data_IF_113771522230
#
_entry.id   IF_113771522230
#
_cell.length_a   1.000
_cell.length_b   1.000
_cell.length_c   1.000
_cell.angle_alpha   90.00
_cell.angle_beta   90.00
_cell.angle_gamma   90.00
#
_symmetry.space_group_name_H-M   'P 1'
#
loop_
_entity.id
_entity.type
_entity.pdbx_description
1 polymer ?
#
# COMPACT_ATOMS: atom_id res chain seq x y z
N UNK A 1 -5.66 36.52 -19.64
CA UNK A 1 -4.91 35.52 -20.05
C UNK A 1 -5.60 34.47 -18.33
N UNK A 2 -6.33 33.27 -18.80
CA UNK A 2 -6.26 32.50 -17.97
C UNK A 2 -5.63 32.29 -17.03
N UNK A 3 -5.97 32.08 -15.70
CA UNK A 3 -5.17 31.47 -14.29
C UNK A 3 -4.54 30.28 -14.57
N UNK A 4 -3.57 30.04 -14.80
CA UNK A 4 -2.51 28.45 -15.25
C UNK A 4 -3.16 28.17 -13.92
N UNK A 5 -3.92 27.45 -13.50
CA UNK A 5 -4.01 26.69 -12.08
C UNK A 5 -2.82 25.54 -12.38
N UNK A 6 -2.32 25.95 -11.04
CA UNK A 6 -0.99 25.02 -10.37
C UNK A 6 -1.58 24.31 -9.79
N UNK A 7 -1.79 23.06 -9.94
CA UNK A 7 -2.65 22.06 -9.67
C UNK A 7 -1.15 21.38 -8.50
N UNK A 8 -1.29 21.23 -7.61
CA UNK A 8 0.04 20.44 -6.77
C UNK A 8 -0.09 19.29 -7.29
N UNK A 9 0.88 18.69 -7.70
CA UNK A 9 0.95 17.34 -7.89
C UNK A 9 1.47 16.25 -6.94
N UNK A 10 0.68 15.19 -6.89
CA UNK A 10 0.85 14.45 -5.51
C UNK A 10 1.83 13.85 -5.51
N UNK A 11 1.96 13.30 -4.27
CA UNK A 11 3.17 12.56 -3.88
C UNK A 11 2.82 10.80 -4.36
N UNK A 12 3.91 10.15 -4.71
CA UNK A 12 3.27 8.39 -4.46
C UNK A 12 4.07 8.01 -3.50
N UNK A 13 2.79 7.55 -2.31
CA UNK A 13 3.33 6.65 -1.44
C UNK A 13 3.36 5.27 -2.35
N UNK A 14 5.05 4.70 -2.40
CA UNK A 14 5.33 3.59 -2.90
C UNK A 14 5.15 2.36 -1.62
N UNK A 15 5.29 2.75 -0.71
CA UNK A 15 4.99 1.51 -0.04
C UNK A 15 3.30 1.02 -0.05
N UNK A 16 2.42 1.86 -0.37
CA UNK A 16 1.07 1.33 -0.31
C UNK A 16 1.06 -0.03 -2.27
N UNK A 17 1.75 0.69 -2.82
CA UNK A 17 1.70 0.25 -4.43
C UNK A 17 2.50 -1.34 -4.15
N UNK A 18 3.51 -0.77 -3.15
CA UNK A 18 4.29 -2.70 -2.99
C UNK A 18 3.39 -3.36 -1.89
N UNK A 19 3.04 -3.03 -1.18
CA UNK A 19 2.21 -3.73 -0.12
C UNK A 19 0.91 -4.54 -0.51
N UNK A 20 0.18 -4.04 -1.77
CA UNK A 20 -0.54 -4.21 -2.66
C UNK A 20 -0.36 -5.56 -3.90
N UNK A 21 0.99 -5.23 -4.08
CA UNK A 21 1.95 -6.08 -5.05
C UNK A 21 1.74 -7.68 -4.70
N UNK A 22 2.68 -7.34 -3.30
CA UNK A 22 2.57 -8.49 -2.21
C UNK A 22 1.70 -9.26 -1.91
N UNK A 23 0.53 -8.40 -1.20
CA UNK A 23 -1.07 -9.17 -1.34
C UNK A 23 -1.33 -9.99 -2.42
N UNK A 24 -1.15 -9.48 -3.50
CA UNK A 24 -1.55 -10.59 -4.79
C UNK A 24 -0.20 -11.59 -5.38
N UNK A 25 1.02 -11.36 -4.47
CA UNK A 25 1.75 -12.55 -5.06
C UNK A 25 2.71 -12.51 -6.37
N UNK A 26 2.32 -11.28 -6.50
CA UNK A 26 3.08 -10.78 -8.10
C UNK A 26 4.77 -10.14 -7.77
N UNK A 27 5.64 -10.49 -8.61
CA UNK A 27 6.86 -10.16 -8.50
C UNK A 27 7.20 -8.50 -9.53
N UNK A 28 8.05 -8.54 -9.25
CA UNK A 28 8.31 -6.44 -9.64
C UNK A 28 8.45 -6.78 -11.22
N UNK A 29 8.82 -7.74 -11.74
CA UNK A 29 8.68 -7.74 -13.12
C UNK A 29 7.54 -8.16 -14.29
N UNK A 30 6.29 -8.97 -13.16
CA UNK A 30 5.20 -9.85 -13.56
C UNK A 30 4.30 -8.71 -13.24
N UNK A 31 4.22 -7.54 -12.69
CA UNK A 31 3.41 -6.36 -12.42
C UNK A 31 4.09 -5.21 -13.60
N UNK A 32 5.16 -5.14 -14.12
CA UNK A 32 5.49 -4.30 -15.10
C UNK A 32 5.14 -4.93 -16.41
N UNK A 33 5.28 -5.76 -16.57
CA UNK A 33 4.58 -6.43 -18.02
C UNK A 33 3.18 -6.06 -18.19
N UNK A 34 2.48 -6.51 -16.89
CA UNK A 34 0.85 -6.66 -16.94
C UNK A 34 0.57 -4.57 -16.96
N UNK A 35 1.53 -4.16 -16.59
CA UNK A 35 1.23 -2.66 -16.62
C UNK A 35 2.04 -2.01 -18.13
N UNK A 36 2.70 -2.76 -18.80
CA UNK A 36 3.57 -2.30 -20.27
C UNK A 36 4.31 -1.45 -19.23
N UNK A 37 5.09 -1.53 -18.37
CA UNK A 37 6.28 -0.73 -17.85
C UNK A 37 7.92 -1.49 -17.59
N UNK A 38 8.43 -0.90 -17.41
CA UNK A 38 10.00 -1.49 -16.78
C UNK A 38 10.17 -1.98 -15.49
N UNK A 39 10.47 -3.20 -14.91
CA UNK A 39 10.84 -3.71 -13.73
C UNK A 39 11.50 -2.51 -13.00
N UNK A 40 12.46 -1.75 -13.35
CA UNK A 40 12.75 -0.51 -12.87
C UNK A 40 11.53 0.76 -12.91
N UNK A 41 11.05 0.76 -13.24
CA UNK A 41 9.99 2.10 -13.21
C UNK A 41 9.10 1.49 -12.10
N UNK A 42 9.00 0.04 -11.51
CA UNK A 42 7.88 -0.77 -10.72
C UNK A 42 8.90 -0.02 -9.32
N UNK A 43 10.54 -0.81 -9.31
CA UNK A 43 11.34 -0.36 -8.03
C UNK A 43 11.35 0.97 -7.89
N UNK A 44 11.42 1.90 -8.80
CA UNK A 44 11.20 3.25 -8.10
C UNK A 44 10.33 3.85 -7.75
N UNK A 45 8.74 3.37 -8.29
CA UNK A 45 7.50 3.54 -8.14
C UNK A 45 7.21 3.02 -6.20
N UNK A 46 8.10 1.98 -6.17
CA UNK A 46 7.79 1.29 -4.51
C UNK A 46 9.05 1.83 -3.47
N UNK A 47 10.18 2.51 -4.05
CA UNK A 47 11.33 2.83 -3.30
C UNK A 47 10.96 4.52 -3.10
N UNK A 48 10.05 4.89 -4.15
CA UNK A 48 10.07 6.53 -4.14
C UNK A 48 10.62 7.33 -5.25
N UNK A 49 12.06 6.65 -5.67
CA UNK A 49 13.19 7.17 -7.06
C UNK A 49 11.98 8.07 -8.12
N UNK A 50 13.20 8.67 -8.94
CA UNK A 50 12.77 9.34 -10.24
C UNK A 50 13.60 9.13 -11.21
N UNK A 51 15.08 7.89 -11.30
CA UNK A 51 15.45 8.06 -12.04
C UNK A 51 14.74 7.13 -13.28
N UNK A 52 14.17 6.51 -13.25
CA UNK A 52 13.65 5.83 -14.31
C UNK A 52 12.09 6.82 -15.31
N UNK A 53 12.26 7.64 -14.59
CA UNK A 53 11.01 8.68 -15.08
C UNK A 53 11.57 10.03 -15.20
N UNK A 54 11.13 10.76 -16.63
CA UNK A 54 11.72 11.49 -17.39
C UNK A 54 10.69 13.20 -16.81
N UNK A 55 9.77 13.21 -16.07
CA UNK A 55 9.29 13.99 -15.37
C UNK A 55 7.94 13.67 -14.41
N UNK A 56 8.07 13.89 -13.32
CA UNK A 56 6.96 13.84 -11.99
C UNK A 56 5.29 13.63 -13.05
N UNK A 57 4.88 14.19 -13.23
CA UNK A 57 3.78 14.07 -14.17
C UNK A 57 3.63 12.56 -14.84
N UNK A 58 4.61 12.12 -15.68
CA UNK A 58 4.89 10.55 -16.41
C UNK A 58 4.74 9.95 -15.00
N UNK A 59 5.81 10.31 -13.84
CA UNK A 59 5.67 9.63 -12.48
C UNK A 59 4.37 9.11 -12.24
N UNK A 60 3.29 9.91 -12.06
CA UNK A 60 2.02 9.97 -11.78
C UNK A 60 1.11 9.20 -12.49
N UNK A 61 1.62 9.26 -13.65
CA UNK A 61 0.42 8.22 -14.86
C UNK A 61 0.75 6.83 -15.03
N UNK A 62 2.12 6.46 -14.39
CA UNK A 62 2.49 5.04 -14.35
C UNK A 62 2.06 4.91 -12.74
N UNK A 63 2.17 5.23 -12.07
CA UNK A 63 1.54 5.60 -10.67
C UNK A 63 -0.05 5.24 -10.76
N UNK A 64 -0.85 5.40 -11.24
CA UNK A 64 -2.17 5.29 -11.42
C UNK A 64 -2.30 3.79 -12.20
N UNK A 65 -1.75 3.65 -13.76
CA UNK A 65 -1.88 2.27 -14.32
C UNK A 65 -1.59 1.16 -12.93
N UNK A 66 -0.31 1.63 -12.27
CA UNK A 66 -0.28 0.44 -11.61
C UNK A 66 -1.30 0.16 -10.53
N UNK A 67 -1.66 1.25 -9.55
CA UNK A 67 -2.72 1.24 -8.31
C UNK A 67 -4.09 1.10 -9.11
N UNK A 68 -4.24 1.11 -10.59
CA UNK A 68 -5.95 0.70 -11.10
C UNK A 68 -5.54 -0.86 -11.49
N UNK A 69 -4.21 -1.37 -11.65
CA UNK A 69 -3.99 -2.96 -11.65
C UNK A 69 -4.21 -3.60 -10.54
N UNK A 70 -3.57 -3.35 -9.61
CA UNK A 70 -3.60 -3.38 -8.15
C UNK A 70 -4.79 -3.06 -7.58
N UNK A 71 -5.89 -3.07 -8.05
CA UNK A 71 -7.47 -2.22 -7.47
C UNK A 71 -7.39 -1.69 -6.32
N UNK A 72 -6.41 -0.39 -6.78
CA UNK A 72 -6.21 0.55 -5.56
C UNK A 72 -7.02 2.10 -5.46
N UNK A 73 -7.29 2.76 -4.96
CA UNK A 73 -7.85 4.27 -5.11
C UNK A 73 -7.05 4.84 -5.71
N UNK A 74 -6.87 5.97 -6.35
CA UNK A 74 -5.72 7.19 -6.39
C UNK A 74 -5.23 7.58 -4.94
N UNK A 75 -6.50 7.74 -3.80
CA UNK A 75 -5.90 8.17 -2.67
C UNK A 75 -5.30 7.84 -2.07
N UNK A 76 -5.32 6.18 -2.00
CA UNK A 76 -4.15 5.07 -1.17
C UNK A 76 -3.17 5.29 -1.51
N UNK A 77 -2.59 5.95 -2.69
CA UNK A 77 -1.45 5.79 -2.98
C UNK A 77 -0.91 7.10 -3.35
N UNK A 78 -1.82 8.37 -3.89
CA UNK A 78 -1.31 9.57 -4.09
C UNK A 78 -1.62 10.23 -2.90
N UNK A 79 -0.23 11.13 -2.22
CA UNK A 79 -0.70 11.55 -1.54
C UNK A 79 -0.52 13.65 -2.09
N UNK A 80 -2.06 14.05 -1.82
CA UNK A 80 -1.91 15.63 -2.40
C UNK A 80 -1.73 16.30 -0.99
N UNK A 81 -0.63 17.31 -1.50
CA UNK A 81 -0.08 18.27 -0.19
C UNK A 81 -1.56 18.61 -0.02
N UNK A 82 -1.85 18.56 1.11
CA UNK A 82 -3.15 19.68 1.80
C UNK A 82 -2.62 20.94 2.18
N UNK A 83 -3.19 21.84 2.25
CA UNK A 83 -2.81 23.17 2.16
C UNK A 83 -2.80 22.97 4.19
N UNK A 84 -2.17 23.48 4.96
CA UNK A 84 -2.35 22.98 6.46
C UNK A 84 -3.64 23.87 6.73
N UNK A 85 -4.13 22.67 7.33
CA UNK A 85 -5.51 22.88 7.97
C UNK A 85 -5.44 23.30 9.21
N UNK A 86 -6.01 24.47 8.94
CA UNK A 86 -6.58 24.98 10.57
C UNK A 86 -6.72 24.33 11.61
N UNK A 87 -6.16 24.38 12.70
CA UNK A 87 -6.62 22.94 13.69
C UNK A 87 -8.40 23.20 14.31
N UNK A 88 -9.01 22.72 13.85
CA UNK A 88 -10.17 22.20 14.08
C UNK A 88 -9.98 21.23 15.58
N UNK A 89 -10.32 21.89 16.33
CA UNK A 89 -10.20 21.11 17.85
C UNK A 89 -11.59 20.67 17.66
N UNK A 90 -11.82 19.87 18.29
CA UNK A 90 -12.92 19.16 18.88
C UNK A 90 -13.74 18.13 18.08
N UNK A 91 -13.61 16.55 17.86
CA UNK A 91 -14.37 16.38 19.27
C UNK A 91 -13.81 14.81 19.60
N UNK A 92 -12.83 14.92 20.92
CA UNK A 92 -13.01 13.56 21.87
C UNK A 92 -13.72 12.63 21.82
N UNK A 93 -13.91 11.44 21.39
CA UNK A 93 -14.91 10.69 21.89
C UNK A 93 -14.96 9.07 21.57
N UNK A 94 -14.62 8.28 22.68
CA UNK A 94 -14.71 6.60 22.66
C UNK A 94 -14.34 5.89 21.85
N UNK A 95 -13.28 5.49 22.57
CA UNK A 95 -12.90 4.24 23.37
C UNK A 95 -12.94 2.76 22.15
N UNK A 96 -11.63 1.93 22.86
CA UNK A 96 -11.91 0.65 22.09
C UNK A 96 -12.60 -0.47 23.45
N UNK A 97 -13.65 -0.67 22.79
CA UNK A 97 -13.97 -2.31 23.41
C UNK A 97 -13.31 -3.17 22.86
N UNK A 98 -12.35 -3.74 24.42
CA UNK A 98 -12.31 -5.07 24.17
C UNK A 98 -13.54 -6.13 24.28
N UNK A 99 -13.91 -7.31 23.84
CA UNK A 99 -12.91 -8.75 24.39
C UNK A 99 -13.70 -9.56 23.64
N UNK A 100 -12.64 -10.06 23.36
CA UNK A 100 -12.77 -12.22 22.72
C UNK A 100 -11.60 -12.92 23.75
N UNK A 101 -12.30 -13.59 24.96
CA UNK A 101 -11.56 -14.72 25.30
C UNK A 101 -11.49 -15.97 24.86
N UNK A 102 -10.40 -16.12 25.64
CA UNK A 102 -10.06 -18.05 25.23
C UNK A 102 -10.06 -18.37 23.68
N UNK A 103 -8.34 -18.83 23.73
CA UNK A 103 -8.13 -20.15 24.77
C UNK A 103 -6.73 -20.69 24.70
N UNK A 104 -6.40 -20.35 25.57
CA UNK A 104 -4.67 -21.06 26.48
C UNK A 104 -5.38 -22.31 26.78
N UNK A 105 -4.98 -23.74 26.23
CA UNK A 105 -4.91 -24.95 26.73
C UNK A 105 -3.70 -25.43 26.04
N UNK A 106 -2.08 -25.16 26.43
CA UNK A 106 -1.19 -26.53 26.52
C UNK A 106 -1.46 -28.08 26.35
N UNK A 107 -0.46 -28.02 25.10
CA UNK A 107 0.09 -29.66 25.34
C UNK A 107 1.01 -29.51 26.52
N UNK A 108 0.86 -31.24 27.06
CA UNK A 108 1.88 -31.77 26.47
C UNK A 108 1.44 -33.22 26.78
N UNK A 109 1.92 -34.23 26.08
CA UNK A 109 2.06 -35.49 26.44
C UNK A 109 1.64 -36.53 27.67
N UNK A 110 0.81 -37.70 27.16
CA UNK A 110 0.86 -39.45 27.63
C UNK A 110 -0.18 -39.88 27.11
N UNK A 111 0.30 -40.94 26.72
CA UNK A 111 -0.51 -42.47 27.16
C UNK A 111 -0.27 -43.24 25.95
N UNK A 112 1.32 -44.34 26.09
CA UNK A 112 1.37 -45.58 25.43
C UNK A 112 -0.06 -46.46 26.56
N UNK A 113 -0.18 -47.67 25.94
CA UNK A 113 0.14 -48.81 26.51
C UNK A 113 -0.04 -49.72 25.50
N UNK A 114 1.32 -50.58 25.70
CA UNK A 114 1.12 -51.56 25.46
C UNK A 114 0.15 -52.79 25.03
N UNK A 115 0.74 -53.95 23.71
CA UNK A 115 0.45 -55.05 23.92
C UNK A 115 0.66 -55.34 22.41
N UNK A 116 2.12 -56.16 22.26
CA UNK A 116 1.90 -57.73 22.51
C UNK A 116 0.81 -58.77 20.95
N UNK A 117 1.08 -59.05 20.34
CA UNK A 117 1.43 -60.06 19.54
C UNK A 117 2.90 -60.41 18.38
#
# INVERSE_FOLDING_TARGET
MSPVKNNPLPDVIGARLKAAREARKLERVELANLCCLSAKMILELEEGGMSSFYSFPLKISAAKRVGSFLNLTESDYLSFPQPPAEPVEGLEGATPEAEDLARTEVAPAELNPTSAQ
#
